data_IF_211373449181
#
_entry.id   IF_211373449181
#
_cell.length_a   1.000
_cell.length_b   1.000
_cell.length_c   1.000
_cell.angle_alpha   90.00
_cell.angle_beta   90.00
_cell.angle_gamma   90.00
#
_symmetry.space_group_name_H-M   'P 1'
#
loop_
_entity.id
_entity.type
_entity.pdbx_description
1 polymer ?
#
# COMPACT_ATOMS: atom_id res chain seq x y z
N UNK A 1 33.65 16.92 30.03
CA UNK A 1 32.85 16.50 29.22
C UNK A 1 33.51 15.53 27.96
N UNK A 2 34.85 15.03 27.90
CA UNK A 2 35.69 14.18 27.45
C UNK A 2 35.18 12.91 28.06
N UNK A 3 35.53 12.70 30.00
CA UNK A 3 34.91 11.51 30.42
C UNK A 3 33.24 10.94 30.27
N UNK A 4 32.57 11.45 29.49
CA UNK A 4 31.29 11.11 29.26
C UNK A 4 31.58 10.60 28.10
N UNK A 5 32.06 10.98 27.15
CA UNK A 5 31.72 10.92 25.85
C UNK A 5 33.19 9.73 25.52
N UNK A 6 34.05 9.26 26.02
CA UNK A 6 34.71 8.61 25.89
C UNK A 6 34.24 6.70 26.18
N UNK A 7 33.53 6.72 27.68
CA UNK A 7 32.77 5.46 27.27
C UNK A 7 31.78 5.07 25.74
N UNK A 8 30.80 6.29 25.62
CA UNK A 8 29.98 6.35 24.52
C UNK A 8 30.91 6.01 23.00
N UNK A 9 31.97 6.75 22.96
CA UNK A 9 32.90 5.92 21.70
C UNK A 9 33.64 4.58 22.19
N UNK A 10 33.70 4.44 23.07
CA UNK A 10 34.28 3.10 23.40
C UNK A 10 33.26 1.67 23.06
N UNK A 11 31.93 2.07 23.76
CA UNK A 11 30.63 1.16 23.48
C UNK A 11 30.33 1.33 21.68
N UNK A 12 30.36 2.18 21.26
CA UNK A 12 30.22 2.31 19.46
C UNK A 12 31.51 1.46 18.93
N UNK A 13 32.58 1.54 19.42
CA UNK A 13 33.89 0.82 18.94
C UNK A 13 33.65 -0.67 19.05
N UNK A 14 32.61 -1.49 20.03
CA UNK A 14 32.60 -2.69 20.60
C UNK A 14 31.42 -3.39 19.38
N UNK A 15 31.37 -2.86 18.09
CA UNK A 15 30.53 -3.92 17.49
C UNK A 15 30.83 -5.03 17.26
N UNK A 16 30.37 -6.13 17.49
CA UNK A 16 30.74 -7.52 17.29
C UNK A 16 30.94 -7.58 15.56
N UNK A 17 32.35 -8.24 15.12
CA UNK A 17 32.27 -8.89 13.65
C UNK A 17 31.21 -9.03 13.11
N UNK A 18 30.73 -8.75 11.89
CA UNK A 18 29.98 -8.82 11.23
C UNK A 18 29.84 -10.36 10.77
N UNK A 19 29.16 -11.02 11.41
CA UNK A 19 28.70 -12.56 11.50
C UNK A 19 28.43 -12.61 9.62
N UNK A 20 27.88 -13.75 8.75
CA UNK A 20 27.07 -13.82 7.66
C UNK A 20 26.03 -13.91 7.95
N UNK A 21 25.34 -14.43 9.13
CA UNK A 21 23.84 -13.65 9.18
C UNK A 21 24.04 -12.85 9.29
N UNK A 22 24.27 -11.31 9.80
CA UNK A 22 24.12 -9.71 9.46
C UNK A 22 24.07 -9.21 8.37
N UNK A 23 25.21 -9.98 7.28
CA UNK A 23 25.17 -9.79 6.11
C UNK A 23 23.44 -10.10 5.18
N UNK A 24 23.19 -11.42 5.39
CA UNK A 24 21.75 -12.48 5.10
C UNK A 24 21.11 -11.04 5.39
N UNK A 25 20.81 -10.79 6.79
CA UNK A 25 19.50 -10.10 7.21
C UNK A 25 20.14 -8.73 6.51
N UNK A 26 20.38 -8.37 6.31
CA UNK A 26 20.93 -6.43 5.81
C UNK A 26 20.29 -6.99 4.42
N UNK A 27 20.94 -8.06 3.62
CA UNK A 27 20.58 -7.75 2.27
C UNK A 27 19.12 -8.36 1.89
N UNK A 28 18.85 -8.93 2.29
CA UNK A 28 17.47 -9.27 2.82
C UNK A 28 16.25 -7.89 3.40
N UNK A 29 16.95 -7.10 4.53
CA UNK A 29 15.81 -5.88 5.01
C UNK A 29 16.29 -5.02 3.48
N UNK A 30 17.25 -4.85 3.08
CA UNK A 30 17.22 -3.82 1.97
C UNK A 30 16.54 -4.26 0.45
N UNK A 31 16.48 -5.66 0.27
CA UNK A 31 15.81 -6.03 -0.77
C UNK A 31 14.00 -5.73 -0.31
N UNK A 32 13.30 -6.03 0.68
CA UNK A 32 12.40 -5.63 0.91
C UNK A 32 12.03 -4.45 1.67
N UNK A 33 12.83 -3.52 1.46
CA UNK A 33 12.52 -1.45 1.83
C UNK A 33 13.08 -1.42 0.58
N UNK A 34 13.30 -1.70 -0.65
CA UNK A 34 13.55 -0.96 -1.65
C UNK A 34 12.32 -1.76 -2.76
N UNK A 35 12.31 -3.13 -2.22
CA UNK A 35 10.74 -3.27 -2.41
C UNK A 35 9.52 -2.77 -2.56
N UNK A 36 9.41 -2.43 -1.27
CA UNK A 36 8.24 -1.63 -0.39
C UNK A 36 8.19 -0.04 -0.86
N UNK A 37 9.52 0.69 -1.34
CA UNK A 37 9.52 1.69 -2.14
C UNK A 37 9.23 1.87 -3.14
N UNK A 38 9.92 0.85 -4.22
CA UNK A 38 8.75 0.91 -5.48
C UNK A 38 7.35 1.04 -5.71
N UNK A 39 6.75 0.04 -4.89
CA UNK A 39 5.26 0.12 -4.70
C UNK A 39 5.00 1.64 -3.97
N UNK A 40 5.24 2.14 -3.05
CA UNK A 40 5.41 3.67 -2.42
C UNK A 40 5.02 4.13 -4.27
N UNK A 41 6.50 4.65 -4.83
CA UNK A 41 6.55 5.30 -5.89
C UNK A 41 5.46 5.14 -6.84
N UNK A 42 5.09 3.80 -7.05
CA UNK A 42 4.30 3.55 -8.00
C UNK A 42 2.90 3.63 -8.00
N UNK A 43 2.51 3.48 -6.92
CA UNK A 43 1.18 4.21 -5.66
C UNK A 43 1.17 5.96 -6.11
N UNK A 44 1.85 6.49 -5.45
CA UNK A 44 2.16 7.82 -5.71
C UNK A 44 2.03 8.50 -6.99
N UNK A 45 2.58 7.52 -8.52
CA UNK A 45 2.32 8.47 -9.39
C UNK A 45 1.11 7.53 -10.13
N UNK A 46 0.48 6.61 -9.76
CA UNK A 46 -0.88 6.29 -9.90
C UNK A 46 -1.35 7.25 -9.25
N UNK A 47 -2.15 7.71 -8.58
CA UNK A 47 -2.84 8.70 -7.33
C UNK A 47 -2.39 10.00 -8.29
N UNK A 48 -1.56 10.67 -9.12
CA UNK A 48 -1.54 11.96 -9.22
C UNK A 48 -1.84 11.56 -11.43
N UNK A 49 -1.43 10.53 -11.61
CA UNK A 49 -1.41 10.35 -13.14
C UNK A 49 -3.15 9.54 -13.52
N UNK A 50 -3.75 8.65 -12.55
CA UNK A 50 -4.44 8.03 -12.95
C UNK A 50 -6.06 8.73 -13.33
N UNK A 51 -7.26 9.03 -14.46
CA UNK A 51 -8.00 10.08 -14.65
C UNK A 51 -9.51 9.63 -13.64
N UNK A 52 -9.28 8.91 -13.39
CA UNK A 52 -10.72 8.17 -12.30
C UNK A 52 -10.23 7.87 -10.67
N UNK A 53 -11.44 8.31 -9.81
CA UNK A 53 -10.84 8.67 -8.83
C UNK A 53 -11.19 7.44 -8.14
N UNK A 54 -12.09 5.69 -8.47
CA UNK A 54 -11.65 4.71 -8.22
C UNK A 54 -10.37 4.18 -8.60
N UNK A 55 -9.95 4.41 -9.67
CA UNK A 55 -8.25 4.02 -9.61
C UNK A 55 -7.25 4.58 -9.22
N UNK A 56 -7.62 5.60 -8.44
CA UNK A 56 -6.33 7.10 -7.80
C UNK A 56 -6.76 5.74 -6.60
N UNK A 57 -7.97 5.59 -5.85
CA UNK A 57 -8.10 4.92 -4.50
C UNK A 57 -7.58 3.71 -4.59
N UNK A 58 -7.47 2.93 -5.49
CA UNK A 58 -6.28 1.56 -5.21
C UNK A 58 -4.97 1.63 -5.76
N UNK A 59 -4.57 2.92 -6.14
CA UNK A 59 -3.19 2.98 -5.98
C UNK A 59 -2.78 3.41 -4.91
N UNK A 60 -3.35 4.33 -4.32
CA UNK A 60 -3.46 4.58 -2.76
C UNK A 60 -3.27 3.21 -2.13
N UNK A 61 -4.13 2.28 -2.04
CA UNK A 61 -4.27 0.98 -1.16
C UNK A 61 -3.20 0.34 -1.39
N UNK A 62 -2.71 0.40 -2.76
CA UNK A 62 -1.30 -0.51 -3.02
C UNK A 62 -0.16 0.38 -2.08
N UNK A 63 -0.21 1.80 -1.58
CA UNK A 63 1.03 2.09 -1.22
C UNK A 63 0.60 2.03 0.27
N UNK A 64 -0.04 2.26 1.23
CA UNK A 64 -0.41 1.68 1.96
C UNK A 64 -0.34 0.47 2.64
N UNK A 65 -0.52 -0.29 1.71
CA UNK A 65 -0.89 -2.07 1.93
C UNK A 65 0.55 -2.59 1.37
N UNK A 66 0.93 -2.98 0.30
CA UNK A 66 2.26 -3.35 -0.12
C UNK A 66 3.15 -2.54 -0.13
N UNK A 67 3.57 -0.95 -0.46
CA UNK A 67 4.58 -0.63 0.06
C UNK A 67 5.31 -0.16 1.16
N UNK A 68 3.67 0.02 2.33
CA UNK A 68 4.17 0.19 3.83
C UNK A 68 4.75 -1.22 4.17
N UNK A 69 3.54 -2.14 4.28
CA UNK A 69 3.68 -3.23 4.76
C UNK A 69 5.40 -4.11 4.49
N UNK A 70 5.96 -3.73 3.15
CA UNK A 70 7.35 -4.36 2.86
C UNK A 70 8.40 -3.48 3.31
N UNK A 71 8.44 -2.34 3.44
CA UNK A 71 8.98 -1.60 4.63
C UNK A 71 9.19 -2.00 6.18
N UNK A 72 8.10 -2.48 6.57
CA UNK A 72 7.92 -2.30 7.68
C UNK A 72 8.69 -3.54 7.84
N UNK A 73 7.95 -5.21 7.31
CA UNK A 73 8.67 -6.20 7.38
C UNK A 73 10.26 -6.02 7.19
N UNK A 74 10.89 -4.76 6.38
CA UNK A 74 12.18 -4.90 5.98
C UNK A 74 13.09 -4.64 7.22
N UNK A 75 12.50 -3.47 7.98
CA UNK A 75 12.49 -3.03 9.81
C UNK A 75 12.69 -3.62 10.41
N UNK A 76 11.43 -5.06 10.30
CA UNK A 76 11.53 -5.88 11.29
C UNK A 76 12.54 -6.72 11.29
N UNK A 77 12.56 -7.34 10.09
CA UNK A 77 13.84 -8.04 9.56
C UNK A 77 15.46 -7.36 10.20
N UNK A 78 15.69 -6.43 9.94
CA UNK A 78 17.00 -5.61 10.22
C UNK A 78 17.13 -5.38 11.59
N UNK A 79 15.70 -4.80 12.48
CA UNK A 79 16.03 -5.08 14.34
C UNK A 79 16.19 -6.64 14.64
N UNK A 80 15.84 -7.38 14.14
CA UNK A 80 16.02 -8.86 14.60
C UNK A 80 14.68 -8.90 15.61
N UNK A 81 14.47 -10.07 16.42
CA UNK A 81 13.55 -9.90 17.88
C UNK A 81 13.88 -8.85 18.58
N UNK A 82 13.57 -7.63 18.67
CA UNK A 82 13.80 -6.61 19.56
C UNK A 82 12.19 -6.10 20.17
N UNK A 83 11.80 -5.62 20.82
CA UNK A 83 10.87 -4.33 21.13
C UNK A 83 10.52 -3.16 20.19
N UNK A 84 11.75 -3.14 19.47
CA UNK A 84 11.41 -2.30 17.88
C UNK A 84 10.37 -2.99 17.63
N UNK A 85 11.09 -3.99 17.09
CA UNK A 85 10.07 -5.53 16.20
C UNK A 85 8.52 -5.47 16.73
N UNK A 86 8.48 -5.54 17.67
CA UNK A 86 6.76 -5.71 18.16
C UNK A 86 6.20 -4.71 18.16
N UNK A 87 7.11 -3.66 18.46
CA UNK A 87 6.04 -2.14 18.22
C UNK A 87 5.72 -2.74 16.71
N UNK A 88 6.52 -2.02 15.87
CA UNK A 88 6.53 -2.09 14.02
C UNK A 88 5.95 -3.33 13.64
N UNK A 89 5.68 -4.58 14.02
CA UNK A 89 4.53 -5.95 14.08
C UNK A 89 3.29 -5.29 14.88
N UNK A 90 3.06 -4.41 15.02
CA UNK A 90 1.75 -4.14 16.15
C UNK A 90 1.37 -2.64 14.88
N UNK A 91 2.00 -1.68 14.85
CA UNK A 91 1.85 -0.82 13.41
C UNK A 91 1.33 -1.96 12.20
N UNK A 92 1.76 -2.33 11.69
CA UNK A 92 1.94 -3.35 10.43
C UNK A 92 0.21 -3.78 10.80
N UNK A 93 0.13 -4.34 11.55
CA UNK A 93 -1.16 -5.38 12.08
C UNK A 93 -2.23 -4.30 11.73
N UNK A 94 -2.22 -2.82 13.07
CA UNK A 94 -3.32 -1.89 12.53
C UNK A 94 -3.31 -1.35 11.19
N UNK A 95 -2.47 -0.99 10.18
CA UNK A 95 -2.01 -0.79 8.73
C UNK A 95 -2.85 -1.66 7.88
N UNK A 96 -2.71 -2.74 7.72
CA UNK A 96 -3.07 -3.76 7.62
C UNK A 96 -4.94 -4.51 7.66
N UNK A 97 -5.33 -3.66 8.64
CA UNK A 97 -6.80 -3.59 9.08
C UNK A 97 -7.61 -2.24 8.57
N UNK A 98 -6.74 -1.47 8.93
CA UNK A 98 -7.21 -0.15 9.33
C UNK A 98 -7.35 0.47 7.63
N UNK A 99 -6.47 -0.20 6.40
CA UNK A 99 -6.03 0.50 4.74
C UNK A 99 -7.94 -0.33 4.26
N UNK A 100 -8.54 -1.27 3.95
CA UNK A 100 -9.02 -2.26 3.63
C UNK A 100 -10.37 -1.08 4.45
N UNK A 101 -10.55 -0.95 5.38
CA UNK A 101 -12.01 -0.44 6.08
C UNK A 101 -12.20 1.07 5.62
N UNK A 102 -11.03 2.11 5.97
CA UNK A 102 -11.01 3.34 5.14
C UNK A 102 -11.33 3.30 3.84
N UNK A 103 -10.29 2.92 2.64
CA UNK A 103 -10.78 2.64 1.32
C UNK A 103 -12.15 1.85 0.55
N UNK A 104 -12.79 1.26 1.84
CA UNK A 104 -14.29 1.08 1.53
C UNK A 104 -15.26 1.61 2.24
N UNK A 105 -14.92 2.57 3.43
CA UNK A 105 -15.54 3.83 3.47
C UNK A 105 -15.43 4.89 2.43
N UNK A 106 -14.14 5.23 1.63
CA UNK A 106 -13.76 6.77 1.01
C UNK A 106 -14.81 5.97 -0.03
N UNK A 107 -14.81 4.70 -0.47
CA UNK A 107 -15.59 4.30 -2.33
C UNK A 107 -17.41 4.49 -1.98
N UNK A 108 -17.17 3.90 -0.97
CA UNK A 108 -18.99 4.18 -0.31
C UNK A 108 -19.65 5.49 -0.51
N UNK A 109 -18.69 6.31 0.36
CA UNK A 109 -19.48 7.57 0.27
C UNK A 109 -18.91 8.65 -0.83
N UNK A 110 -17.77 7.96 -1.83
CA UNK A 110 -17.94 8.25 -3.50
C UNK A 110 -19.19 7.93 -4.08
N UNK A 111 -19.55 6.85 -3.98
CA UNK A 111 -20.63 6.33 -4.89
C UNK A 111 -21.72 7.14 -3.92
N UNK A 112 -21.88 6.89 -2.99
CA UNK A 112 -23.26 8.08 -2.56
C UNK A 112 -23.21 9.60 -2.70
N UNK A 113 -22.26 10.11 -3.42
CA UNK A 113 -22.24 11.29 -3.67
C UNK A 113 -22.19 11.78 -5.33
N UNK A 114 -22.48 10.04 -5.83
CA UNK A 114 -22.70 10.02 -7.58
C UNK A 114 -21.31 10.35 -8.31
N UNK A 115 -20.85 10.15 -7.68
CA UNK A 115 -19.34 9.84 -8.57
C UNK A 115 -19.36 8.58 -9.14
N UNK A 116 -19.62 8.38 -9.86
CA UNK A 116 -19.59 7.17 -10.93
C UNK A 116 -18.21 6.93 -11.60
N UNK A 117 -17.74 5.05 -11.39
CA UNK A 117 -16.61 5.19 -12.24
C UNK A 117 -16.51 5.34 -13.71
N UNK A 118 -15.04 5.43 -14.47
CA UNK A 118 -15.32 5.33 -15.54
C UNK A 118 -15.26 3.90 -16.48
N UNK A 119 -16.48 3.32 -16.24
CA UNK A 119 -16.34 2.25 -17.06
C UNK A 119 -15.97 2.35 -18.71
N UNK A 120 -15.21 2.60 -19.01
CA UNK A 120 -15.18 2.42 -20.81
C UNK A 120 -16.12 2.25 -21.77
N UNK A 121 -16.63 0.81 -22.25
CA UNK A 121 -17.18 1.09 -22.63
C UNK A 121 -18.92 0.13 -22.24
N UNK A 122 -18.64 0.19 -21.35
CA UNK A 122 -19.61 -1.08 -20.67
C UNK A 122 -20.21 -0.04 -19.18
N UNK A 123 -21.17 0.06 -19.30
CA UNK A 123 -22.23 0.74 -18.03
C UNK A 123 -22.98 -0.81 -17.60
N UNK A 124 -22.98 -1.40 -16.08
CA UNK A 124 -23.41 -2.17 -15.62
C UNK A 124 -25.06 -1.85 -15.48
N UNK A 125 -26.16 -2.72 -16.01
CA UNK A 125 -27.47 -2.61 -15.07
C UNK A 125 -27.81 -1.87 -14.37
N UNK A 126 -28.17 -0.78 -14.13
CA UNK A 126 -28.92 -0.25 -12.53
C UNK A 126 -29.73 -1.18 -11.92
N UNK A 127 -28.97 -1.59 -10.30
CA UNK A 127 -29.79 -3.13 -9.69
C UNK A 127 -31.29 -3.49 -9.35
N UNK A 128 -31.54 -1.95 -9.70
CA UNK A 128 -33.27 -1.97 -10.23
C UNK A 128 -33.53 -2.75 -11.01
N UNK A 129 -33.26 -3.15 -11.39
CA UNK A 129 -33.68 -3.89 -13.45
C UNK A 129 -33.74 -2.98 -14.45
N UNK A 130 -33.18 -2.14 -14.10
CA UNK A 130 -32.74 -1.27 -15.87
C UNK A 130 -32.28 -2.20 -16.68
N UNK A 131 -32.10 -1.40 -18.42
CA UNK A 131 -31.66 -2.10 -18.87
C UNK A 131 -30.05 -1.59 -19.05
N UNK A 132 -28.67 -2.22 -19.23
CA UNK A 132 -27.44 -2.56 -19.19
C UNK A 132 -27.18 -1.85 -21.09
N UNK A 133 -26.41 -0.80 -20.77
CA UNK A 133 -25.97 -0.10 -22.05
C UNK A 133 -25.16 0.10 -22.70
N UNK A 134 -24.48 -0.48 -23.62
CA UNK A 134 -22.75 -0.58 -24.02
C UNK A 134 -23.10 0.74 -25.13
N UNK A 135 -22.08 1.75 -24.72
CA UNK A 135 -21.57 2.75 -26.11
C UNK A 135 -20.67 2.41 -26.58
N UNK A 136 -20.67 1.93 -28.07
CA UNK A 136 -19.97 2.33 -28.93
C UNK A 136 -19.80 3.32 -29.69
N UNK A 137 -18.70 3.57 -30.40
CA UNK A 137 -18.70 4.71 -31.39
C UNK A 137 -19.52 4.76 -32.36
N UNK A 138 -20.55 4.29 -32.72
CA UNK A 138 -21.64 4.16 -33.63
C UNK A 138 -23.34 4.21 -32.74
N UNK A 139 -22.44 4.32 -31.43
CA UNK A 139 -24.47 4.36 -30.97
C UNK A 139 -24.36 3.65 -29.82
N UNK A 140 -25.78 4.02 -29.17
CA UNK A 140 -25.88 3.48 -27.88
C UNK A 140 -26.24 2.16 -28.13
N UNK A 141 -26.47 0.97 -27.94
CA UNK A 141 -27.00 -0.38 -27.84
C UNK A 141 -27.37 -0.72 -26.55
N UNK A 142 -28.88 -0.60 -26.44
CA UNK A 142 -29.55 -1.49 -24.43
C UNK A 142 -29.77 -2.71 -25.12
N UNK A 143 -28.93 -3.47 -23.98
CA UNK A 143 -28.99 -4.55 -23.79
C UNK A 143 -29.88 -4.88 -22.78
N UNK A 144 -31.65 -5.52 -22.79
CA UNK A 144 -32.12 -6.38 -22.16
C UNK A 144 -31.44 -7.46 -21.82
N UNK A 145 -31.71 -7.41 -19.97
CA UNK A 145 -31.20 -9.03 -19.73
C UNK A 145 -32.61 -9.95 -20.00
N UNK A 146 -32.14 -10.87 -20.48
CA UNK A 146 -33.10 -11.62 -20.84
C UNK A 146 -34.16 -12.70 -19.46
N UNK A 147 -34.94 -12.72 -19.49
CA UNK A 147 -35.74 -13.66 -18.57
C UNK A 147 -35.20 -14.85 -18.20
#
# INVERSE_FOLDING_TARGET
MIEFVMPLLAAAAIEPEPTVWTYIRAVLASALMIGGLVFVLSGTIGILRLPDFYTRLHAAGMTDTMGAELILLGLIVQSGLTQTSLKLAIVGFFLLITSPTATHAIANAAHSAGLEPILGRWRAAPLDGGEATLVTEGGEITVKAAD
#
